data_IF_747496417981
#
_entry.id   IF_747496417981
#
_cell.length_a   1.000
_cell.length_b   1.000
_cell.length_c   1.000
_cell.angle_alpha   90.00
_cell.angle_beta   90.00
_cell.angle_gamma   90.00
#
_symmetry.space_group_name_H-M   'P 1'
#
loop_
_entity.id
_entity.type
_entity.pdbx_description
1 polymer ?
#
# COMPACT_ATOMS: atom_id res chain seq x y z
N UNK A 1 19.53 -5.80 14.27
CA UNK A 1 18.61 -6.33 14.78
C UNK A 1 18.08 -7.36 13.29
N UNK A 2 17.91 -8.68 13.46
CA UNK A 2 17.92 -9.71 12.15
C UNK A 2 16.22 -9.26 11.25
N UNK A 3 16.45 -8.97 10.40
CA UNK A 3 14.95 -8.92 9.96
C UNK A 3 14.69 -10.45 9.19
N UNK A 4 13.06 -10.60 9.93
CA UNK A 4 11.91 -11.67 9.45
C UNK A 4 11.99 -12.43 8.23
N UNK A 5 11.97 -11.01 7.24
CA UNK A 5 12.19 -11.65 6.01
C UNK A 5 13.42 -12.03 5.12
N UNK A 6 14.76 -11.91 5.77
CA UNK A 6 15.73 -12.26 5.51
C UNK A 6 16.16 -13.86 5.93
N UNK A 7 15.19 -14.12 7.47
CA UNK A 7 15.75 -15.60 7.68
C UNK A 7 15.41 -16.35 7.36
N UNK A 8 16.31 -17.33 6.66
CA UNK A 8 15.70 -18.65 6.27
C UNK A 8 14.83 -19.39 5.65
N UNK A 9 13.58 -20.18 6.17
CA UNK A 9 12.29 -19.78 6.06
C UNK A 9 11.44 -19.21 6.14
N UNK A 10 10.29 -18.03 4.98
CA UNK A 10 10.04 -16.92 5.67
C UNK A 10 8.57 -17.89 5.82
N UNK A 11 8.05 -16.70 6.89
CA UNK A 11 6.88 -17.29 7.34
C UNK A 11 5.42 -17.12 6.52
N UNK A 12 4.04 -17.94 6.04
CA UNK A 12 2.42 -17.52 4.94
C UNK A 12 2.73 -15.85 5.44
N UNK A 13 2.77 -15.15 6.78
CA UNK A 13 2.32 -13.92 6.66
C UNK A 13 3.18 -12.78 6.23
N UNK A 14 4.72 -13.59 6.66
CA UNK A 14 5.84 -12.59 5.11
C UNK A 14 6.18 -12.88 3.98
N UNK A 15 5.38 -13.82 3.31
CA UNK A 15 5.06 -14.21 2.01
C UNK A 15 3.85 -13.25 1.21
N UNK A 16 2.66 -13.30 2.05
CA UNK A 16 1.34 -12.44 1.78
C UNK A 16 1.95 -11.11 1.94
N UNK A 17 2.30 -10.52 2.83
CA UNK A 17 2.80 -9.49 2.62
C UNK A 17 3.83 -8.88 1.67
N UNK A 18 4.55 -9.55 1.47
CA UNK A 18 5.32 -9.40 -0.24
C UNK A 18 4.75 -9.77 -1.44
N UNK A 19 3.85 -10.59 -1.15
CA UNK A 19 2.87 -10.26 -2.56
C UNK A 19 2.04 -9.47 -2.68
N UNK A 20 1.66 -9.14 -1.68
CA UNK A 20 0.63 -7.76 -1.70
C UNK A 20 1.51 -6.69 -2.34
N UNK A 21 2.38 -5.90 -1.45
CA UNK A 21 3.22 -4.79 -1.84
C UNK A 21 3.76 -4.99 -3.49
N UNK A 22 4.35 -6.10 -3.53
CA UNK A 22 4.66 -6.28 -5.22
C UNK A 22 3.73 -5.88 -6.40
N UNK A 23 2.55 -6.97 -5.95
CA UNK A 23 1.47 -6.55 -6.68
C UNK A 23 0.65 -5.25 -6.91
N UNK A 24 1.12 -4.26 -5.98
CA UNK A 24 0.53 -3.10 -5.72
C UNK A 24 0.89 -2.44 -6.64
N UNK A 25 2.56 -2.50 -6.60
CA UNK A 25 3.94 -1.52 -7.04
C UNK A 25 3.64 -2.05 -8.49
N UNK A 26 3.43 -3.02 -8.69
CA UNK A 26 3.26 -3.28 -10.44
C UNK A 26 2.44 -2.67 -11.04
N UNK A 27 1.17 -1.75 -10.67
CA UNK A 27 0.45 -1.26 -10.80
C UNK A 27 0.52 -0.19 -11.25
N UNK A 28 1.67 0.45 -10.66
CA UNK A 28 2.40 1.87 -10.78
C UNK A 28 3.05 1.81 -11.67
N UNK A 29 3.40 1.05 -12.32
CA UNK A 29 4.88 1.03 -13.41
C UNK A 29 4.37 0.18 -14.99
N UNK A 30 4.74 0.48 -15.83
CA UNK A 30 5.10 -0.26 -17.09
C UNK A 30 6.14 -1.16 -16.91
N UNK A 31 5.78 -2.66 -17.17
CA UNK A 31 7.19 -3.32 -17.03
C UNK A 31 7.92 -3.33 -18.34
N UNK A 32 7.36 -2.93 -19.13
CA UNK A 32 8.20 -3.04 -20.81
C UNK A 32 8.69 -1.96 -20.89
N UNK A 33 8.32 -0.75 -20.37
CA UNK A 33 9.07 0.74 -20.40
C UNK A 33 10.53 0.61 -19.37
N UNK A 34 10.31 -0.15 -18.33
CA UNK A 34 11.66 -0.07 -17.31
C UNK A 34 12.37 -1.31 -17.98
N UNK A 35 12.02 -2.41 -18.94
CA UNK A 35 12.89 -3.32 -19.37
C UNK A 35 13.23 -4.18 -18.87
N UNK A 36 14.69 -4.76 -19.12
CA UNK A 36 15.24 -5.91 -18.63
C UNK A 36 15.51 -5.24 -17.21
N UNK A 37 15.64 -4.42 -16.23
CA UNK A 37 16.11 -3.55 -15.23
C UNK A 37 15.32 -4.51 -13.99
N UNK A 38 15.88 -4.40 -12.62
CA UNK A 38 15.29 -5.20 -11.88
C UNK A 38 15.18 -4.09 -10.30
N UNK A 39 14.33 -3.78 -9.86
CA UNK A 39 14.22 -3.32 -8.90
C UNK A 39 13.87 -3.64 -7.52
N UNK A 40 14.66 -3.58 -6.49
CA UNK A 40 14.67 -4.36 -5.27
C UNK A 40 13.85 -3.33 -4.18
N UNK A 41 12.37 -3.28 -3.57
CA UNK A 41 12.09 -2.45 -2.80
C UNK A 41 12.39 -3.56 -1.36
N UNK A 42 12.84 -2.51 -0.33
CA UNK A 42 12.70 -3.55 1.08
C UNK A 42 12.34 -2.06 1.94
N UNK A 43 11.29 -2.37 2.64
CA UNK A 43 10.58 -1.93 3.60
C UNK A 43 11.08 -2.53 4.89
N UNK A 44 11.10 -1.46 5.77
CA UNK A 44 11.53 -1.98 7.26
C UNK A 44 10.71 -0.69 7.92
N UNK A 45 10.03 -1.58 9.00
CA UNK A 45 9.10 -0.86 9.51
C UNK A 45 9.74 -0.31 11.20
N UNK A 46 10.04 0.64 11.46
CA UNK A 46 10.99 1.13 12.90
C UNK A 46 10.16 1.43 13.31
N UNK A 47 8.47 1.65 13.67
CA UNK A 47 7.66 1.57 14.40
C UNK A 47 6.24 0.99 13.88
N UNK A 48 5.67 0.25 14.63
CA UNK A 48 4.74 -0.72 14.61
C UNK A 48 3.45 -0.18 15.10
N UNK A 49 2.48 0.13 14.43
CA UNK A 49 0.66 0.21 15.18
C UNK A 49 0.24 -0.76 13.89
N UNK A 50 -1.27 -0.16 13.96
CA UNK A 50 -1.97 -0.46 13.08
C UNK A 50 -1.44 -0.25 11.34
N UNK A 51 -2.02 -1.15 10.63
CA UNK A 51 -1.39 -0.77 8.82
C UNK A 51 -0.19 -0.17 8.54
N UNK A 52 0.65 -1.89 8.83
CA UNK A 52 1.98 -1.59 8.50
C UNK A 52 2.22 -2.03 6.84
N UNK A 53 1.34 -2.38 6.73
CA UNK A 53 0.88 -3.24 4.92
C UNK A 53 0.71 -1.87 4.01
N UNK A 54 -0.07 -1.31 4.73
CA UNK A 54 -0.85 -0.27 3.59
C UNK A 54 0.40 1.02 3.59
N UNK A 55 0.76 1.43 4.85
CA UNK A 55 2.27 2.45 5.06
C UNK A 55 3.34 2.04 4.22
N UNK A 56 3.61 0.84 4.28
CA UNK A 56 4.76 -0.23 3.23
C UNK A 56 4.24 0.13 1.84
N UNK A 57 2.91 -0.47 1.40
CA UNK A 57 2.79 0.12 -0.02
C UNK A 57 3.27 2.02 -0.24
N UNK A 58 2.27 2.57 0.58
CA UNK A 58 2.36 4.02 0.44
C UNK A 58 3.81 4.50 0.22
N UNK A 59 4.95 3.99 0.99
CA UNK A 59 5.90 4.40 1.60
C UNK A 59 6.98 3.68 0.21
N UNK A 60 6.64 2.91 0.06
CA UNK A 60 7.52 1.88 -1.40
C UNK A 60 7.53 2.80 -2.76
N UNK A 61 5.67 3.02 -2.90
CA UNK A 61 5.91 3.69 -3.76
C UNK A 61 6.39 5.21 -4.08
N UNK A 62 6.90 6.00 -3.09
CA UNK A 62 7.44 7.00 -3.44
C UNK A 62 8.95 6.50 -3.46
N UNK A 63 9.59 5.40 -2.82
CA UNK A 63 11.30 4.92 -3.16
C UNK A 63 10.89 4.32 -4.64
N UNK A 64 9.99 3.69 -5.07
CA UNK A 64 9.69 3.29 -6.55
C UNK A 64 10.24 4.73 -7.26
N UNK A 65 9.46 5.47 -7.11
CA UNK A 65 9.52 6.66 -8.36
C UNK A 65 10.86 7.62 -8.06
N UNK A 66 11.53 7.31 -7.16
CA UNK A 66 12.68 8.11 -6.35
C UNK A 66 13.94 6.81 -7.24
N UNK A 67 13.55 5.51 -7.16
CA UNK A 67 14.39 4.72 -8.02
C UNK A 67 14.57 4.69 -9.76
N UNK A 68 13.55 4.96 -10.40
CA UNK A 68 12.81 5.38 -11.93
C UNK A 68 13.66 6.61 -12.13
N UNK A 69 13.84 7.84 -11.38
CA UNK A 69 14.04 8.71 -11.56
C UNK A 69 15.63 8.59 -11.71
N UNK A 70 16.13 7.95 -10.50
CA UNK A 70 17.71 7.46 -10.86
C UNK A 70 17.57 6.76 -12.51
N UNK A 71 17.15 6.03 -12.22
CA UNK A 71 17.38 5.25 -13.83
C UNK A 71 17.31 6.38 -14.78
N UNK A 72 16.28 6.94 -14.50
CA UNK A 72 16.20 8.08 -16.30
C UNK A 72 17.21 9.14 -15.86
N UNK A 73 18.11 9.67 -14.42
CA UNK A 73 18.87 10.32 -14.72
C UNK A 73 20.06 9.64 -15.23
N UNK A 74 20.67 8.67 -14.84
CA UNK A 74 22.08 7.53 -15.17
C UNK A 74 21.82 7.43 -16.17
N UNK A 75 20.76 7.83 -17.40
CA UNK A 75 20.43 7.38 -19.28
C UNK A 75 20.30 5.90 -18.71
N UNK A 76 19.96 5.10 -17.91
CA UNK A 76 19.42 3.77 -17.96
C UNK A 76 18.73 3.32 -18.68
N UNK A 77 17.64 4.10 -18.61
CA UNK A 77 16.49 3.93 -19.36
C UNK A 77 15.85 4.99 -20.46
N UNK A 78 14.70 5.17 -20.97
CA UNK A 78 15.00 5.88 -22.24
C UNK A 78 13.73 6.78 -21.86
N UNK A 79 12.63 5.96 -21.51
CA UNK A 79 11.24 6.02 -21.29
C UNK A 79 11.07 6.83 -19.83
N UNK A 80 9.70 6.97 -19.56
CA UNK A 80 8.92 6.73 -18.41
C UNK A 80 8.07 6.02 -17.91
N UNK A 81 8.58 4.91 -16.86
CA UNK A 81 7.27 3.51 -16.91
C UNK A 81 6.38 4.27 -15.64
N UNK A 82 6.44 5.18 -15.20
CA UNK A 82 5.90 4.96 -14.20
C UNK A 82 4.47 5.48 -14.76
N UNK A 83 3.57 4.76 -14.29
CA UNK A 83 2.06 4.72 -14.95
C UNK A 83 1.25 6.14 -13.90
N UNK A 84 1.55 5.73 -12.69
CA UNK A 84 1.13 6.49 -11.46
C UNK A 84 1.35 6.27 -10.19
N UNK A 85 0.71 6.85 -9.37
CA UNK A 85 1.24 6.77 -7.89
C UNK A 85 0.49 6.09 -8.09
N UNK A 86 0.63 5.21 -6.38
CA UNK A 86 -0.64 4.63 -5.78
C UNK A 86 -0.48 4.71 -3.93
N UNK A 87 -1.57 4.31 -3.42
CA UNK A 87 -1.50 4.54 -1.98
C UNK A 87 -2.32 3.83 -1.61
N UNK A 88 -2.23 3.26 0.04
CA UNK A 88 -2.89 2.37 0.01
C UNK A 88 -3.38 2.79 2.14
N UNK A 89 -4.63 2.47 2.51
CA UNK A 89 -4.89 2.66 3.46
C UNK A 89 -6.07 1.42 4.56
N UNK A 90 -5.89 1.38 5.51
CA UNK A 90 -7.00 0.20 6.09
C UNK A 90 -8.05 1.51 6.47
N UNK A 91 -9.23 0.28 6.47
CA UNK A 91 -10.17 0.92 7.16
C UNK A 91 -11.36 -0.10 7.56
N UNK A 92 -12.33 -0.04 8.46
CA UNK A 92 -12.72 -0.94 9.02
C UNK A 92 -14.12 -0.33 9.32
N UNK A 93 -15.09 -1.35 10.23
CA UNK A 93 -15.85 -1.13 10.95
C UNK A 93 -15.30 -1.62 12.90
N UNK A 94 -15.27 -0.51 13.82
CA UNK A 94 -14.67 -0.47 14.74
C UNK A 94 -16.03 0.04 15.75
N UNK A 95 -16.50 -0.88 16.64
CA UNK A 95 -17.85 -0.15 17.50
C UNK A 95 -19.10 -0.09 16.83
N UNK A 96 -18.96 -1.04 15.63
CA UNK A 96 -20.75 0.00 14.30
C UNK A 96 -20.29 0.75 13.92
N UNK A 97 -19.04 2.07 13.92
CA UNK A 97 -18.92 2.78 13.22
C UNK A 97 -17.78 2.81 12.25
N UNK A 98 -17.99 2.80 10.62
CA UNK A 98 -16.59 3.21 9.85
C UNK A 98 -15.97 4.02 10.35
N UNK A 99 -14.04 3.30 10.63
CA UNK A 99 -12.94 3.67 10.84
C UNK A 99 -12.27 4.03 9.53
N UNK A 100 -11.22 5.27 9.25
CA UNK A 100 -9.96 5.03 8.24
C UNK A 100 -8.66 4.85 9.62
N UNK A 101 -8.14 4.58 8.78
CA UNK A 101 -6.46 4.11 9.75
C UNK A 101 -6.50 3.68 10.56
N UNK A 102 -6.63 2.44 11.00
CA UNK A 102 -7.28 1.85 12.10
C UNK A 102 -5.50 1.56 12.89
N UNK A 103 -5.65 2.05 14.17
CA UNK A 103 -4.27 1.91 14.88
C UNK A 103 -4.78 0.47 15.51
N UNK A 104 -3.63 0.12 16.48
CA UNK A 104 -3.72 -0.94 17.00
C UNK A 104 -4.68 -1.60 17.88
N UNK A 105 -5.09 -0.85 18.77
CA UNK A 105 -6.47 -1.59 19.10
C UNK A 105 -7.55 -1.30 18.83
N UNK A 106 -7.50 -0.39 17.86
CA UNK A 106 -9.18 -0.37 16.92
C UNK A 106 -8.76 -1.53 15.90
N UNK A 107 -7.66 -2.20 14.87
CA UNK A 107 -7.72 -3.14 14.20
C UNK A 107 -8.24 -4.53 15.26
N UNK A 108 -7.12 -4.90 16.39
CA UNK A 108 -7.09 -5.96 16.74
C UNK A 108 -8.84 -6.07 17.56
N UNK A 109 -9.49 -5.34 17.80
CA UNK A 109 -10.99 -4.90 17.98
C UNK A 109 -12.08 -4.75 16.65
N UNK A 110 -11.73 -4.81 15.49
CA UNK A 110 -12.84 -4.16 14.48
C UNK A 110 -13.11 -5.19 14.44
N UNK A 111 -14.94 -5.32 14.21
CA UNK A 111 -15.82 -6.04 13.37
C UNK A 111 -15.26 -6.10 11.83
N UNK A 112 -14.59 -5.50 11.52
CA UNK A 112 -14.41 -5.79 10.18
C UNK A 112 -12.98 -5.32 9.97
N UNK A 113 -11.75 -5.57 9.18
CA UNK A 113 -10.39 -5.24 8.80
C UNK A 113 -10.81 -5.05 7.17
N UNK A 114 -10.15 -4.23 6.67
CA UNK A 114 -10.02 -3.72 5.55
C UNK A 114 -8.95 -3.03 5.11
N UNK A 115 -7.89 -3.64 4.08
CA UNK A 115 -6.79 -3.01 3.40
C UNK A 115 -7.47 -2.50 1.65
N UNK A 116 -7.09 -1.25 1.74
CA UNK A 116 -7.76 -0.34 0.70
C UNK A 116 -6.33 -0.26 -0.19
N UNK A 117 -6.32 -0.77 -1.98
CA UNK A 117 -5.00 0.12 -2.87
C UNK A 117 -5.85 0.76 -4.22
N UNK A 118 -5.21 1.79 -3.98
CA UNK A 118 -5.52 3.25 -5.40
C UNK A 118 -4.52 3.79 -5.84
N UNK A 119 -5.29 3.81 -7.19
CA UNK A 119 -4.01 4.88 -7.80
C UNK A 119 -4.72 6.53 -7.30
N UNK A 120 -3.85 6.91 -7.92
CA UNK A 120 -3.76 8.37 -7.98
C UNK A 120 -4.75 9.39 -8.65
N UNK A 121 -5.46 8.20 -9.51
CA UNK A 121 -6.53 8.43 -10.85
C UNK A 121 -7.73 7.67 -10.02
N UNK A 122 -7.64 7.03 -8.76
CA UNK A 122 -9.16 6.93 -7.75
C UNK A 122 -9.41 5.29 -8.39
N UNK A 123 -8.73 4.78 -9.10
CA UNK A 123 -9.04 3.05 -9.72
C UNK A 123 -8.63 2.46 -8.38
N UNK A 124 -9.65 1.91 -8.25
CA UNK A 124 -9.09 0.60 -7.36
C UNK A 124 -8.26 -0.37 -7.90
N UNK A 125 -6.69 -0.60 -6.99
CA UNK A 125 -6.26 -1.85 -7.24
C UNK A 125 -6.01 -3.05 -6.68
N UNK A 126 -6.76 -2.92 -5.45
CA UNK A 126 -6.48 -4.11 -4.51
C UNK A 126 -7.69 -3.68 -3.75
N UNK A 127 -8.63 -4.46 -3.16
CA UNK A 127 -9.82 -4.30 -2.05
C UNK A 127 -9.79 -5.74 -1.08
N UNK A 128 -8.82 -5.83 0.11
CA UNK A 128 -8.61 -6.95 0.83
C UNK A 128 -9.72 -6.63 2.18
N UNK A 129 -10.20 -7.64 2.35
CA UNK A 129 -11.29 -7.43 3.69
C UNK A 129 -11.80 -8.73 4.27
N UNK A 130 -11.63 -8.71 5.53
CA UNK A 130 -12.47 -9.96 6.31
C UNK A 130 -13.42 -9.23 7.26
N UNK A 131 -14.55 -10.22 7.49
CA UNK A 131 -15.43 -10.23 8.76
C UNK A 131 -14.88 -10.67 9.89
N UNK A 132 -14.40 -9.85 10.79
CA UNK A 132 -13.81 -11.10 12.28
C UNK A 132 -14.80 -11.20 12.77
N UNK A 133 -16.18 -10.27 12.76
CA UNK A 133 -17.10 -11.02 13.99
C UNK A 133 -18.56 -11.32 12.64
N UNK A 134 -19.46 -10.53 12.54
CA UNK A 134 -20.72 -10.33 11.70
C UNK A 134 -20.44 -9.85 10.23
N UNK A 135 -21.28 -10.70 9.20
CA UNK A 135 -21.02 -9.98 7.99
C UNK A 135 -21.27 -8.61 7.62
N UNK A 136 -20.03 -7.78 6.85
CA UNK A 136 -20.55 -6.04 6.82
C UNK A 136 -21.35 -6.12 5.62
N UNK A 137 -22.24 -5.35 5.73
CA UNK A 137 -23.53 -4.91 4.73
C UNK A 137 -22.36 -4.16 3.45
N UNK A 138 -23.53 -4.31 2.35
CA UNK A 138 -23.53 -3.39 1.23
C UNK A 138 -23.09 -1.93 1.73
N UNK A 139 -23.77 -1.58 2.40
CA UNK A 139 -23.86 0.10 2.73
C UNK A 139 -22.51 0.50 3.73
N UNK A 140 -22.38 -0.32 4.09
CA UNK A 140 -21.29 -0.93 4.99
C UNK A 140 -20.21 -0.50 4.49
N UNK A 141 -19.80 -1.47 3.24
CA UNK A 141 -18.88 -1.32 2.19
C UNK A 141 -18.81 -0.11 1.48
N UNK A 142 -19.92 0.68 1.50
CA UNK A 142 -19.89 1.76 0.59
C UNK A 142 -19.05 2.67 0.83
N UNK A 143 -19.93 2.49 2.76
CA UNK A 143 -18.93 3.90 3.63
C UNK A 143 -17.63 3.46 4.31
N UNK A 144 -16.92 2.14 4.15
CA UNK A 144 -15.70 1.98 4.20
C UNK A 144 -14.61 2.56 3.29
N UNK A 145 -15.22 2.24 1.43
CA UNK A 145 -14.67 2.69 0.29
C UNK A 145 -14.54 3.69 0.38
N UNK A 146 -15.10 4.85 0.61
CA UNK A 146 -15.72 6.01 0.56
C UNK A 146 -14.75 7.16 1.71
N UNK A 147 -14.66 6.07 3.00
CA UNK A 147 -13.35 6.87 4.04
C UNK A 147 -11.93 6.65 3.25
N UNK A 148 -11.74 5.34 2.68
CA UNK A 148 -10.67 4.40 2.16
C UNK A 148 -9.80 5.76 0.78
N UNK A 149 -10.85 6.05 -0.37
CA UNK A 149 -10.99 7.01 -1.08
C UNK A 149 -10.40 8.69 -0.75
N UNK A 150 -10.82 8.81 0.42
CA UNK A 150 -10.66 10.39 1.00
C UNK A 150 -8.97 10.24 1.80
N UNK A 151 -8.62 9.18 2.52
CA UNK A 151 -7.22 8.68 3.04
C UNK A 151 -6.03 8.67 2.14
N UNK A 152 -6.65 7.47 1.08
CA UNK A 152 -5.81 7.81 -0.08
C UNK A 152 -5.31 9.25 -0.97
N UNK A 153 -6.40 9.78 -1.17
CA UNK A 153 -6.32 11.16 -1.66
C UNK A 153 -5.12 11.82 -0.80
N UNK A 154 -5.33 12.19 0.33
CA UNK A 154 -4.34 12.85 1.38
C UNK A 154 -2.75 12.06 1.36
N UNK A 155 -2.94 11.02 0.92
CA UNK A 155 -1.45 9.96 1.25
C UNK A 155 -1.30 10.43 0.16
N UNK A 156 -1.60 10.29 -1.41
CA UNK A 156 -0.98 10.75 -2.67
C UNK A 156 -0.86 12.19 -2.41
N UNK A 157 -1.19 13.36 -1.78
CA UNK A 157 -0.73 14.65 -1.64
C UNK A 157 0.74 14.94 -0.57
N UNK A 158 0.56 13.92 0.33
CA UNK A 158 1.73 13.60 0.61
C UNK A 158 3.43 13.04 -0.03
N UNK A 159 2.83 11.98 -0.58
CA UNK A 159 3.63 11.15 -1.70
C UNK A 159 4.34 12.40 -2.42
N UNK A 160 3.83 13.01 -3.20
CA UNK A 160 3.85 14.05 -3.76
C UNK A 160 4.70 15.01 -2.90
N UNK A 161 4.48 15.73 -2.47
CA UNK A 161 5.10 16.53 -1.21
C UNK A 161 6.32 15.97 -1.00
N UNK A 162 7.05 14.80 -0.73
CA UNK A 162 7.91 13.97 -0.37
C UNK A 162 8.64 13.81 -1.41
N UNK A 163 8.65 14.25 -2.82
CA UNK A 163 8.64 13.78 -4.29
C UNK A 163 9.39 14.93 -4.52
N UNK A 164 8.78 16.23 -4.37
CA UNK A 164 9.51 17.71 -4.48
C UNK A 164 10.13 18.15 -3.93
N UNK A 165 10.83 17.93 -2.95
CA UNK A 165 12.14 17.77 -2.29
C UNK A 165 13.34 16.77 -2.96
#
# INVERSE_FOLDING_TARGET
MGREAARGKQSGRTQEIQRLIGRSLRAAVDLKELGEHTINIDCDVIQADGGTRTASITGACVALVDAIRYLQRSKAIKGDPLIGMIASVSVGIYKGMPVLDLDYAEDSNAQTDMNIVMSSEGGFIEVQGTAEAAPFSPAELTQMLELAKRGIEDLVRVQQMALAQ
#
